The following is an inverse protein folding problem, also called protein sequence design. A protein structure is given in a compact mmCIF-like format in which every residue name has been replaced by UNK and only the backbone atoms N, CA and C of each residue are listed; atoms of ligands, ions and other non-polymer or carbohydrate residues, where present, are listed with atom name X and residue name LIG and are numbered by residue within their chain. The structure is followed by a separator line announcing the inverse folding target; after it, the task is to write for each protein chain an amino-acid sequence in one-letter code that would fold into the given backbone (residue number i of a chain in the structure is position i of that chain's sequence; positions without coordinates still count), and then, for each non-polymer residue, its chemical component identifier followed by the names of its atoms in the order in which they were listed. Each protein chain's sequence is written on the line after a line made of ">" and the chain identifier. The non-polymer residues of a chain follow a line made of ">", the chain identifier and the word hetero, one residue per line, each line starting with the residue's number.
data_IF_652821204877
#
_entry.id   IF_652821204877
#
_cell.length_a   1.000
_cell.length_b   1.000
_cell.length_c   1.000
_cell.angle_alpha   90.00
_cell.angle_beta   90.00
_cell.angle_gamma   90.00
#
_symmetry.space_group_name_H-M   'P 1'
#
loop_
_entity.id
_entity.type
_entity.pdbx_description
1 polymer ?
#
# COMPACT_ATOMS: atom_id res chain seq x y z
N UNK A 1 -15.44 -31.06 23.65
CA UNK A 1 -14.66 -30.89 22.64
C UNK A 1 -15.83 -31.04 21.24
N UNK A 2 -16.89 -31.49 21.06
CA UNK A 2 -17.86 -31.71 20.16
C UNK A 2 -18.09 -29.96 19.80
N UNK A 3 -18.59 -29.73 21.02
CA UNK A 3 -19.46 -28.38 20.59
C UNK A 3 -18.50 -27.46 20.09
N UNK A 4 -17.01 -27.05 20.33
CA UNK A 4 -15.89 -26.69 20.37
C UNK A 4 -15.88 -26.79 18.44
N UNK A 5 -15.58 -28.06 17.99
CA UNK A 5 -15.59 -28.40 16.96
C UNK A 5 -16.22 -28.07 15.27
N UNK A 6 -17.86 -28.18 16.18
CA UNK A 6 -19.18 -27.48 15.13
C UNK A 6 -18.88 -25.98 15.29
N UNK A 7 -18.45 -25.27 16.07
CA UNK A 7 -18.90 -24.20 16.08
C UNK A 7 -17.19 -23.66 15.25
N UNK A 8 -15.98 -24.24 15.41
CA UNK A 8 -15.20 -23.60 14.27
C UNK A 8 -14.96 -24.19 12.97
N UNK A 9 -15.90 -25.39 13.05
CA UNK A 9 -16.46 -25.70 11.39
C UNK A 9 -17.70 -24.60 11.02
N UNK A 10 -18.34 -24.25 11.68
CA UNK A 10 -19.45 -23.44 11.18
C UNK A 10 -18.86 -21.95 10.88
N UNK A 11 -17.91 -21.59 11.79
CA UNK A 11 -16.76 -20.24 11.83
C UNK A 11 -16.80 -20.00 10.37
N UNK A 12 -15.69 -21.34 10.29
CA UNK A 12 -14.68 -20.91 9.31
C UNK A 12 -16.05 -21.07 7.52
N UNK A 13 -16.49 -21.93 7.56
CA UNK A 13 -17.54 -22.33 6.43
C UNK A 13 -18.15 -21.08 6.25
N UNK A 14 -18.92 -20.21 7.63
CA UNK A 14 -19.54 -18.91 7.02
C UNK A 14 -18.37 -17.77 6.41
N UNK A 15 -16.86 -18.14 7.26
CA UNK A 15 -16.57 -17.22 6.89
C UNK A 15 -15.35 -16.98 5.06
N UNK A 16 -15.91 -18.89 4.61
CA UNK A 16 -14.75 -18.78 3.61
C UNK A 16 -16.30 -18.46 2.64
N UNK A 17 -17.61 -19.03 2.91
CA UNK A 17 -18.46 -18.52 1.73
C UNK A 17 -18.81 -16.51 1.74
N UNK A 18 -19.07 -16.38 3.06
CA UNK A 18 -18.97 -14.69 2.57
C UNK A 18 -17.57 -14.11 2.32
N UNK A 19 -16.30 -14.27 2.01
CA UNK A 19 -14.84 -14.28 1.34
C UNK A 19 -15.67 -14.58 0.24
N UNK A 20 -16.06 -15.74 -0.81
CA UNK A 20 -15.96 -16.10 -2.17
C UNK A 20 -17.38 -14.84 -2.52
N UNK A 21 -18.16 -14.91 -2.05
CA UNK A 21 -19.64 -13.84 -2.56
C UNK A 21 -19.14 -12.61 -2.94
N UNK A 22 -17.81 -11.61 -1.59
CA UNK A 22 -17.64 -10.44 -1.88
C UNK A 22 -16.49 -10.80 -2.81
N UNK A 23 -15.69 -11.32 -2.88
CA UNK A 23 -14.67 -11.66 -4.28
C UNK A 23 -15.52 -11.35 -5.26
N UNK A 24 -16.84 -12.52 -5.70
CA UNK A 24 -17.23 -12.89 -7.19
C UNK A 24 -17.72 -12.00 -7.74
N UNK A 25 -18.75 -10.91 -6.01
CA UNK A 25 -19.46 -9.47 -6.47
C UNK A 25 -18.55 -8.25 -7.15
N UNK A 26 -17.07 -8.55 -6.19
CA UNK A 26 -16.55 -7.38 -7.07
C UNK A 26 -16.29 -8.00 -8.32
N UNK A 27 -15.56 -9.34 -8.67
CA UNK A 27 -15.11 -9.61 -9.82
C UNK A 27 -16.35 -8.99 -10.93
N UNK A 28 -17.76 -9.28 -10.45
CA UNK A 28 -18.99 -8.82 -11.50
C UNK A 28 -18.77 -7.80 -11.45
N UNK A 29 -18.85 -6.86 -10.31
CA UNK A 29 -19.30 -5.32 -10.93
C UNK A 29 -18.19 -4.81 -11.59
N UNK A 30 -16.82 -5.34 -11.81
CA UNK A 30 -15.51 -4.48 -12.43
C UNK A 30 -15.28 -5.84 -13.32
N UNK A 31 -15.63 -5.74 -14.02
CA UNK A 31 -15.41 -7.34 -15.05
C UNK A 31 -14.29 -7.11 -16.05
N UNK A 32 -13.56 -6.59 -15.35
CA UNK A 32 -12.33 -5.67 -16.33
C UNK A 32 -11.30 -6.80 -16.92
N UNK A 33 -10.72 -7.33 -17.96
CA UNK A 33 -9.84 -8.33 -18.73
C UNK A 33 -8.43 -7.22 -18.74
N UNK A 34 -7.85 -7.77 -19.61
CA UNK A 34 -6.33 -7.01 -19.66
C UNK A 34 -6.42 -5.77 -20.51
N UNK A 35 -7.47 -6.01 -22.13
CA UNK A 35 -7.56 -4.49 -22.73
C UNK A 35 -8.40 -3.82 -22.33
N UNK A 36 -9.37 -3.70 -21.30
CA UNK A 36 -10.47 -2.98 -21.34
C UNK A 36 -9.90 -2.29 -19.47
N UNK A 37 -9.12 -2.82 -18.80
CA UNK A 37 -7.89 -1.84 -18.06
C UNK A 37 -7.67 -0.61 -18.46
N UNK A 38 -7.55 -0.50 -19.44
CA UNK A 38 -7.00 0.58 -20.29
C UNK A 38 -8.11 1.85 -20.13
N UNK A 39 -9.28 1.27 -20.06
CA UNK A 39 -10.65 1.95 -19.75
C UNK A 39 -11.31 2.43 -18.29
N UNK A 40 -9.91 1.37 -17.45
CA UNK A 40 -10.57 1.93 -15.56
C UNK A 40 -10.83 3.23 -15.54
N UNK A 41 -11.89 3.70 -14.57
CA UNK A 41 -11.50 5.19 -14.10
C UNK A 41 -10.50 4.42 -12.66
N UNK A 42 -9.95 5.65 -12.31
CA UNK A 42 -9.56 6.08 -10.93
C UNK A 42 -10.32 5.39 -9.68
N UNK A 43 -11.53 5.73 -10.21
CA UNK A 43 -12.58 5.67 -8.93
C UNK A 43 -12.43 4.02 -8.60
N UNK A 44 -13.30 3.34 -9.90
CA UNK A 44 -13.20 2.03 -9.76
C UNK A 44 -11.88 1.17 -9.42
N UNK A 45 -10.95 1.66 -9.73
CA UNK A 45 -9.50 0.98 -9.28
C UNK A 45 -9.43 1.43 -8.23
N UNK A 46 -9.26 2.62 -7.66
CA UNK A 46 -9.90 2.91 -6.19
C UNK A 46 -10.83 1.90 -5.16
N UNK A 47 -11.75 1.59 -5.85
CA UNK A 47 -12.74 0.83 -5.15
C UNK A 47 -12.27 -0.37 -5.25
N UNK A 48 -11.42 -1.33 -6.04
CA UNK A 48 -10.97 -2.47 -6.26
C UNK A 48 -9.80 -2.85 -5.56
N UNK A 49 -8.88 -1.89 -5.57
CA UNK A 49 -8.04 -1.84 -4.38
C UNK A 49 -8.25 -2.18 -3.27
N UNK A 50 -9.12 -0.40 -2.49
CA UNK A 50 -9.49 -0.50 -1.18
C UNK A 50 -10.07 -1.91 -0.82
N UNK A 51 -10.57 -2.87 -1.81
CA UNK A 51 -11.71 -3.78 -1.05
C UNK A 51 -10.50 -5.29 -0.70
N UNK A 52 -9.26 -4.67 -2.26
CA UNK A 52 -8.40 -6.06 -1.55
C UNK A 52 -7.81 -5.49 -0.35
N UNK A 53 -7.10 -4.44 -0.31
CA UNK A 53 -6.59 -3.96 1.24
C UNK A 53 -7.38 -3.74 2.49
N UNK A 54 -8.54 -3.64 2.80
CA UNK A 54 -9.46 -3.57 3.82
C UNK A 54 -9.76 -4.79 4.04
N UNK A 55 -10.58 -5.65 3.43
CA UNK A 55 -11.17 -7.09 3.29
C UNK A 55 -10.25 -7.80 2.53
N UNK A 56 -10.14 -8.37 1.68
CA UNK A 56 -9.75 -9.52 1.04
C UNK A 56 -8.42 -10.11 1.60
N UNK A 57 -7.32 -8.85 1.95
CA UNK A 57 -6.20 -9.28 1.65
C UNK A 57 -5.33 -8.37 2.96
N UNK A 58 -5.84 -7.50 3.92
CA UNK A 58 -5.33 -7.03 4.48
C UNK A 58 -3.60 -6.81 5.51
N UNK A 59 -4.07 -8.31 5.68
CA UNK A 59 -2.31 -8.14 6.36
C UNK A 59 -1.14 -8.49 5.22
N UNK A 60 -1.46 -9.61 4.56
CA UNK A 60 -0.73 -9.33 2.97
C UNK A 60 -0.09 -8.28 2.31
N UNK A 61 -1.39 -6.99 2.15
CA UNK A 61 -1.51 -6.09 1.20
C UNK A 61 -0.50 -5.44 2.08
N UNK A 62 -0.75 -4.89 3.42
CA UNK A 62 -0.10 -3.55 4.77
C UNK A 62 1.30 -4.35 4.83
N UNK A 63 1.31 -5.68 4.61
CA UNK A 63 2.63 -6.58 4.72
C UNK A 63 3.86 -6.31 4.04
N UNK A 64 3.02 -6.16 2.40
CA UNK A 64 4.16 -5.87 0.92
C UNK A 64 4.36 -4.38 0.90
N UNK A 65 3.84 -3.78 1.33
CA UNK A 65 3.84 -2.16 1.17
C UNK A 65 5.18 -2.10 2.41
N UNK A 66 5.46 -2.48 3.79
CA UNK A 66 6.46 -2.42 4.64
C UNK A 66 7.16 -3.39 3.70
N UNK A 67 6.98 -4.18 2.91
CA UNK A 67 8.70 -4.86 2.14
C UNK A 67 9.04 -4.05 1.73
N UNK A 68 7.81 -3.21 0.43
CA UNK A 68 8.51 -2.25 -0.71
C UNK A 68 9.52 -1.10 0.01
N UNK A 69 8.93 -0.81 1.05
CA UNK A 69 9.87 0.34 1.87
C UNK A 69 11.05 -0.20 1.64
N UNK A 70 11.26 -1.38 2.75
CA UNK A 70 12.72 -2.57 3.14
C UNK A 70 13.75 -2.68 1.45
N UNK A 71 13.32 -2.94 0.47
CA UNK A 71 13.70 -3.28 -0.38
C UNK A 71 14.34 -1.96 -0.90
N UNK A 72 13.71 -1.01 -1.00
CA UNK A 72 14.52 0.62 -1.35
C UNK A 72 15.79 1.10 -0.53
N UNK A 73 16.12 0.39 0.62
CA UNK A 73 17.03 0.71 1.35
C UNK A 73 18.24 -0.25 0.72
N UNK A 74 18.10 -1.27 0.08
CA UNK A 74 19.19 -1.82 -0.92
C UNK A 74 20.20 -1.21 -2.23
N UNK A 75 19.02 0.29 -2.72
CA UNK A 75 19.68 0.92 -3.45
C UNK A 75 20.68 2.06 -3.07
N UNK A 76 21.74 1.70 -3.44
CA UNK A 76 22.85 2.44 -2.98
C UNK A 76 22.80 4.13 -2.91
N UNK A 77 22.12 4.80 -3.80
CA UNK A 77 21.65 5.62 -3.87
C UNK A 77 20.80 6.45 -2.43
N UNK A 78 19.39 5.91 -2.49
CA UNK A 78 18.47 5.74 -1.52
C UNK A 78 19.15 5.59 -0.14
N UNK A 79 20.03 4.31 0.32
CA UNK A 79 20.69 3.86 1.25
C UNK A 79 21.52 4.95 1.77
N UNK A 80 22.27 5.52 1.12
CA UNK A 80 23.66 6.52 1.10
C UNK A 80 22.37 7.56 2.30
N UNK A 81 21.69 8.00 1.54
CA UNK A 81 20.54 9.20 2.25
C UNK A 81 19.89 9.26 3.19
N UNK A 82 19.17 7.86 3.32
CA UNK A 82 18.68 7.58 4.80
C UNK A 82 20.00 7.50 5.56
N UNK A 83 21.15 6.71 5.09
CA UNK A 83 21.88 6.69 6.44
C UNK A 83 22.53 8.21 6.88
N UNK A 84 22.37 9.36 5.98
CA UNK A 84 22.95 10.50 6.30
C UNK A 84 22.14 11.43 6.45
N UNK A 85 20.72 10.92 6.50
CA UNK A 85 19.55 11.68 7.22
C UNK A 85 19.54 11.18 8.62
N UNK A 86 19.91 10.34 9.20
CA UNK A 86 19.73 9.69 10.61
C UNK A 86 18.39 9.25 11.28
N UNK A 87 17.22 9.55 10.31
CA UNK A 87 15.84 9.32 10.86
C UNK A 87 15.53 8.39 11.04
N UNK A 88 16.07 7.19 10.81
CA UNK A 88 15.57 5.31 10.88
C UNK A 88 16.70 4.78 11.92
N UNK A 89 17.37 5.65 12.08
CA UNK A 89 18.50 5.32 13.60
C UNK A 89 18.66 5.97 14.87
N UNK A 90 17.67 6.87 14.78
CA UNK A 90 18.36 7.92 16.04
C UNK A 90 16.64 7.73 16.37
N UNK A 91 16.72 7.42 18.00
CA UNK A 91 15.91 6.71 18.65
C UNK A 91 14.65 8.23 19.13
N UNK A 92 15.23 9.41 19.32
CA UNK A 92 14.27 10.34 19.09
C UNK A 92 13.60 10.81 17.65
N UNK A 93 14.01 10.21 16.87
CA UNK A 93 13.17 10.67 15.57
C UNK A 93 12.77 9.28 14.89
N UNK A 94 13.37 8.63 14.94
CA UNK A 94 12.48 6.85 14.14
C UNK A 94 11.28 6.45 14.40
N UNK A 95 10.80 6.62 15.39
CA UNK A 95 9.14 6.20 16.02
C UNK A 95 8.59 7.33 15.46
N UNK A 96 8.53 8.84 14.92
CA UNK A 96 8.20 9.73 14.97
C UNK A 96 8.31 9.68 12.95
N UNK A 97 8.95 9.37 12.83
CA UNK A 97 9.30 9.06 11.38
C UNK A 97 8.67 7.84 10.56
N UNK A 98 8.70 6.80 11.39
CA UNK A 98 7.58 5.89 10.92
C UNK A 98 6.26 5.96 10.94
N UNK A 99 5.64 6.63 12.14
CA UNK A 99 4.40 7.21 12.45
C UNK A 99 3.77 8.19 10.91
N UNK A 100 4.69 8.99 10.89
CA UNK A 100 4.64 9.89 9.56
C UNK A 100 4.32 9.25 8.26
N UNK A 101 5.31 8.46 8.17
CA UNK A 101 5.19 7.51 6.88
C UNK A 101 3.92 6.90 6.98
N UNK A 102 3.42 6.06 8.16
CA UNK A 102 2.18 5.35 7.94
C UNK A 102 1.24 6.16 7.80
N UNK A 103 0.91 7.47 8.24
CA UNK A 103 -0.32 8.12 8.27
C UNK A 103 -0.41 8.83 6.82
N UNK A 104 1.08 8.98 6.11
CA UNK A 104 0.85 9.59 4.92
C UNK A 104 0.41 8.57 3.68
N UNK A 105 1.02 7.38 4.36
CA UNK A 105 1.21 5.88 2.80
C UNK A 105 -0.70 5.81 2.91
N UNK A 106 -1.08 5.71 4.67
CA UNK A 106 -2.92 5.51 4.50
C UNK A 106 -3.50 6.57 3.57
N UNK A 107 -3.41 7.83 3.94
CA UNK A 107 -4.01 8.62 3.21
C UNK A 107 -4.14 8.51 1.57
N UNK A 108 -3.09 8.56 1.22
CA UNK A 108 -2.65 8.16 -0.69
C UNK A 108 -3.32 7.13 -0.88
N UNK A 109 -3.22 6.25 0.09
CA UNK A 109 -3.76 4.50 -0.51
C UNK A 109 -5.13 4.50 -0.32
N UNK A 110 -5.79 4.72 0.96
CA UNK A 110 -7.20 4.36 1.65
C UNK A 110 -7.47 5.59 1.49
N UNK A 111 -7.85 6.59 1.04
CA UNK A 111 -8.60 7.50 1.13
C UNK A 111 -8.84 7.72 -0.98
N UNK A 112 -10.47 8.23 -0.59
CA UNK A 112 -10.86 8.35 -2.15
C UNK A 112 -10.02 9.50 -3.00
N UNK A 113 -9.56 8.83 -4.39
CA UNK A 113 -8.90 10.15 -4.48
C UNK A 113 -9.17 11.26 -4.90
N UNK A 114 -7.97 12.24 -5.32
CA UNK A 114 -8.79 14.06 -4.99
C UNK A 114 -9.48 14.10 -4.41
N UNK A 115 -9.59 13.54 -3.40
CA UNK A 115 -9.97 14.34 -2.08
C UNK A 115 -8.98 15.37 -1.66
N UNK A 116 -9.35 16.17 -0.45
CA UNK A 116 -8.64 16.82 0.20
C UNK A 116 -7.76 16.05 0.94
N UNK A 117 -7.98 14.96 1.73
CA UNK A 117 -6.81 14.55 2.42
C UNK A 117 -6.23 13.74 1.75
N UNK A 118 -5.85 12.88 0.43
CA UNK A 118 -5.27 12.46 -0.42
C UNK A 118 -4.62 13.49 -0.77
N UNK A 119 -5.31 14.49 -1.43
CA UNK A 119 -4.11 15.79 -1.97
C UNK A 119 -2.86 16.30 -1.41
N UNK A 120 -3.48 16.58 0.24
CA UNK A 120 -2.95 16.63 1.08
C UNK A 120 -1.94 15.79 1.82
N UNK A 121 -2.53 14.60 1.76
CA UNK A 121 -1.08 14.04 1.80
C UNK A 121 0.03 13.62 1.13
N UNK A 122 -0.41 13.57 -0.51
CA UNK A 122 0.57 13.76 -1.76
C UNK A 122 1.37 15.07 -1.91
N UNK A 123 0.52 15.81 -1.93
CA UNK A 123 1.20 16.99 -1.35
C UNK A 123 2.32 17.65 -0.19
N UNK A 124 2.19 17.04 0.81
CA UNK A 124 2.99 16.99 2.19
C UNK A 124 4.23 16.20 1.96
N UNK A 125 3.99 14.60 0.83
CA UNK A 125 5.01 13.44 0.71
C UNK A 125 5.93 14.26 -0.70
N UNK A 126 5.54 15.36 -1.19
CA UNK A 126 6.08 16.11 -2.48
C UNK A 126 7.04 17.14 -1.92
N UNK A 127 6.71 17.81 -0.88
CA UNK A 127 7.33 18.71 0.03
C UNK A 127 8.07 18.05 0.85
N UNK A 128 8.64 17.11 1.39
CA UNK A 128 9.06 16.50 2.27
C UNK A 128 10.40 16.03 1.63
N UNK A 129 10.25 15.64 0.31
CA UNK A 129 11.17 15.04 -0.81
C UNK A 129 11.88 16.26 -1.48
N UNK A 130 10.89 17.04 -1.84
CA UNK A 130 11.77 18.42 -2.99
C UNK A 130 12.87 18.76 -2.23
N UNK A 131 13.55 19.22 -1.15
CA UNK A 131 14.57 19.64 -0.80
C UNK A 131 15.83 18.50 -1.30
N UNK A 132 15.77 17.76 -1.27
CA UNK A 132 15.94 16.19 -1.77
C UNK A 132 16.35 16.11 -3.17
N UNK A 133 15.26 16.20 -3.95
CA UNK A 133 15.23 16.22 -5.29
C UNK A 133 16.24 17.55 -6.00
N UNK A 134 16.08 19.16 -5.27
CA UNK A 134 16.68 19.84 -5.76
C UNK A 134 18.14 19.42 -5.70
N UNK A 135 18.65 18.75 -4.40
CA UNK A 135 20.33 18.85 -4.15
C UNK A 135 20.35 17.84 -4.88
N UNK A 136 19.60 16.80 -5.73
CA UNK A 136 20.59 16.33 -6.45
C UNK A 136 20.59 14.48 -5.93
N UNK A 137 19.73 14.34 -4.30
CA UNK A 137 19.94 13.66 -3.66
C UNK A 137 19.10 12.36 -3.76
N UNK A 138 17.86 12.48 -4.38
CA UNK A 138 16.81 11.80 -4.85
C UNK A 138 16.33 11.74 -5.92
N UNK A 139 17.03 11.15 -7.24
CA UNK A 139 16.68 10.98 -8.39
C UNK A 139 15.38 10.47 -9.01
N UNK A 140 15.28 10.68 -10.78
CA UNK A 140 13.95 10.25 -10.91
C UNK A 140 13.94 8.92 -10.65
N UNK A 141 14.52 7.78 -11.37
CA UNK A 141 14.91 6.81 -11.48
C UNK A 141 14.61 6.43 -9.68
N UNK A 142 15.17 6.70 -8.55
CA UNK A 142 14.63 6.10 -7.32
C UNK A 142 13.92 6.41 -7.18
N UNK A 143 12.83 7.12 -7.45
CA UNK A 143 11.34 7.56 -7.34
C UNK A 143 10.95 6.38 -8.28
N UNK A 144 11.21 6.75 -8.93
CA UNK A 144 9.89 5.56 -10.53
C UNK A 144 10.36 4.19 -9.68
N UNK A 145 11.32 3.72 -8.99
CA UNK A 145 11.86 2.47 -8.33
C UNK A 145 10.99 2.62 -7.19
N UNK A 146 11.13 3.15 -6.29
CA UNK A 146 10.26 3.27 -5.37
C UNK A 146 8.76 3.32 -5.77
N UNK A 147 8.30 4.03 -6.12
CA UNK A 147 6.59 4.04 -6.52
C UNK A 147 6.02 2.73 -7.64
N UNK A 148 7.11 2.13 -7.92
CA UNK A 148 6.98 0.63 -8.83
C UNK A 148 6.78 -0.18 -8.15
N UNK A 149 7.54 0.04 -6.46
CA UNK A 149 7.23 -1.31 -5.53
C UNK A 149 6.49 -1.35 -4.89
N UNK A 150 5.97 -0.18 -4.60
CA UNK A 150 3.94 0.51 -3.81
C UNK A 150 2.82 -0.06 -5.10
N UNK A 151 3.53 -0.06 -6.10
CA UNK A 151 2.29 -0.57 -6.93
C UNK A 151 2.44 -2.37 -7.04
N UNK A 152 3.53 -3.17 -7.18
CA UNK A 152 4.15 -4.05 -7.82
C UNK A 152 4.28 -5.22 -6.76
N UNK A 153 4.82 -4.77 -5.37
CA UNK A 153 4.73 -5.28 -4.56
C UNK A 153 3.31 -5.76 -3.62
N UNK A 154 2.08 -5.19 -3.72
CA UNK A 154 0.94 -5.64 -3.20
C UNK A 154 0.49 -7.13 -4.32
N UNK A 155 0.65 -6.38 -5.34
CA UNK A 155 0.38 -7.31 -6.16
C UNK A 155 0.65 -8.80 -6.30
N UNK A 156 2.07 -8.83 -6.53
CA UNK A 156 3.05 -10.16 -6.49
C UNK A 156 2.59 -11.06 -5.09
N UNK A 157 2.22 -10.43 -4.12
CA UNK A 157 2.75 -11.14 -2.33
C UNK A 157 0.26 -11.47 -2.75
N UNK A 158 -0.25 -11.31 -3.45
CA UNK A 158 -1.47 -11.36 -3.16
C UNK A 158 -1.75 -12.51 -4.54
N UNK A 159 -1.15 -12.94 -5.54
CA UNK A 159 -1.19 -13.76 -6.72
C UNK A 159 -1.05 -15.28 -6.05
#
# INVERSE_FOLDING_TARGET
>A
MFAIIVTVAAYLIVVQKLRFLRANSLSRKYPYDRESLAHMTLEEAFEIQSSLAELEFPFTFSTSIFFALFKTYGIPSISKLLVATGELANPNSSSKRAADTGVLLTEIVLTKPNSSRNLDAIARMNWLHDRYRRAGKIKDGDMLHTLSLFVLEPVRWTE
#
